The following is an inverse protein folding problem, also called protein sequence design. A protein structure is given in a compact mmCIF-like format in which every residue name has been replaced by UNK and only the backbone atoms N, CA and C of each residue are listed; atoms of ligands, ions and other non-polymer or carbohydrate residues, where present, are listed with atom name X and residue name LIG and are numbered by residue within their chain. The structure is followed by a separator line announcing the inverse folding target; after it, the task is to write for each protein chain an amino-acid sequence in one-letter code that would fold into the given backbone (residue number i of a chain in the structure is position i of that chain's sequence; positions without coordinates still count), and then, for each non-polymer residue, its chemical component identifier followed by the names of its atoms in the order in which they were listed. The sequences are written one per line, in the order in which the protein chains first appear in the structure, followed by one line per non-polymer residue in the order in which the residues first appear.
data_IF_116683390053
#
_entry.id   IF_116683390053
#
_cell.length_a   1.000
_cell.length_b   1.000
_cell.length_c   1.000
_cell.angle_alpha   90.00
_cell.angle_beta   90.00
_cell.angle_gamma   90.00
#
_symmetry.space_group_name_H-M   'P 1'
#
loop_
_entity.id
_entity.type
_entity.pdbx_description
1 polymer ?
#
# COMPACT_ATOMS: atom_id res chain seq x y z
N UNK A 1 -67.01 -44.65 20.19
CA UNK A 1 -66.73 -43.55 19.59
C UNK A 1 -65.75 -43.51 18.96
N UNK A 2 -65.21 -43.00 17.90
CA UNK A 2 -64.40 -42.56 16.68
C UNK A 2 -62.84 -42.05 17.27
N UNK A 3 -62.07 -42.65 16.83
CA UNK A 3 -60.60 -43.16 16.04
C UNK A 3 -60.01 -41.83 15.95
N UNK A 4 -58.58 -41.97 16.86
CA UNK A 4 -56.77 -41.51 16.43
C UNK A 4 -57.19 -40.40 15.19
N UNK A 5 -56.07 -39.17 16.00
CA UNK A 5 -54.99 -38.53 15.04
C UNK A 5 -55.50 -37.68 13.67
N UNK A 6 -55.40 -36.63 13.42
CA UNK A 6 -54.91 -36.04 12.48
C UNK A 6 -54.57 -34.34 13.24
N UNK A 7 -53.19 -34.71 13.78
CA UNK A 7 -52.54 -33.12 13.88
C UNK A 7 -52.25 -32.50 12.40
N UNK A 8 -52.43 -32.06 11.52
CA UNK A 8 -52.33 -31.69 10.13
C UNK A 8 -50.84 -31.05 9.61
N UNK A 9 -50.18 -31.55 9.57
CA UNK A 9 -48.57 -30.91 9.15
C UNK A 9 -49.17 -29.63 8.62
N UNK A 10 -48.36 -28.78 9.06
CA UNK A 10 -48.01 -27.29 8.93
C UNK A 10 -47.03 -27.27 7.56
N UNK A 11 -47.22 -26.94 6.83
CA UNK A 11 -46.36 -27.35 5.65
C UNK A 11 -45.45 -26.32 5.78
N UNK A 12 -44.12 -26.82 5.91
CA UNK A 12 -42.85 -25.82 6.22
C UNK A 12 -43.26 -25.09 4.57
N UNK A 13 -43.05 -23.96 5.50
CA UNK A 13 -43.33 -22.56 4.75
C UNK A 13 -41.67 -22.47 3.84
N UNK A 14 -41.87 -22.71 2.74
CA UNK A 14 -40.64 -22.57 1.76
C UNK A 14 -40.39 -20.95 1.85
N UNK A 15 -38.90 -20.92 1.43
CA UNK A 15 -38.36 -19.20 1.74
C UNK A 15 -39.05 -17.92 0.85
N UNK A 16 -39.27 -17.54 1.79
CA UNK A 16 -40.17 -16.56 1.30
C UNK A 16 -39.59 -15.49 0.11
N UNK A 17 -40.30 -15.07 -1.05
CA UNK A 17 -39.54 -14.59 -2.37
C UNK A 17 -38.54 -13.31 -1.66
N UNK A 18 -39.54 -12.84 -0.87
CA UNK A 18 -38.63 -11.61 -0.19
C UNK A 18 -37.56 -12.05 0.78
N UNK A 19 -37.22 -13.34 1.69
CA UNK A 19 -35.79 -13.51 2.12
C UNK A 19 -35.25 -13.90 0.79
N UNK A 20 -35.03 -14.81 0.16
CA UNK A 20 -34.21 -15.14 -0.84
C UNK A 20 -33.74 -13.91 -1.86
N UNK A 21 -34.37 -12.81 -1.99
CA UNK A 21 -34.35 -11.87 -2.84
C UNK A 21 -33.30 -11.04 -2.29
N UNK A 22 -33.44 -10.45 -0.59
CA UNK A 22 -32.90 -9.77 -0.34
C UNK A 22 -31.42 -10.65 0.26
N UNK A 23 -31.33 -12.02 0.18
CA UNK A 23 -30.01 -12.63 0.60
C UNK A 23 -29.07 -12.46 -0.52
N UNK A 24 -30.07 -12.82 -1.96
CA UNK A 24 -29.37 -12.44 -3.31
C UNK A 24 -29.11 -11.06 -3.62
N UNK A 25 -30.15 -9.92 -3.06
CA UNK A 25 -29.27 -8.60 -3.39
C UNK A 25 -27.85 -8.12 -2.25
N UNK A 26 -28.11 -8.63 -1.18
CA UNK A 26 -27.06 -8.48 -0.04
C UNK A 26 -25.74 -8.99 -0.62
N UNK A 27 -26.06 -10.45 -0.91
CA UNK A 27 -24.36 -11.28 -1.86
C UNK A 27 -24.21 -10.53 -2.74
N UNK A 28 -24.82 -9.71 -3.49
CA UNK A 28 -24.98 -9.07 -5.25
C UNK A 28 -23.84 -7.87 -4.77
N UNK A 29 -24.48 -7.41 -3.30
CA UNK A 29 -23.73 -6.16 -2.90
C UNK A 29 -22.33 -6.33 -2.70
N UNK A 30 -22.38 -7.60 -1.42
CA UNK A 30 -20.80 -7.75 -1.14
C UNK A 30 -19.96 -8.26 -2.50
N UNK A 31 -20.76 -8.91 -3.21
CA UNK A 31 -19.83 -9.31 -4.46
C UNK A 31 -19.44 -7.85 -5.46
N UNK A 32 -20.44 -6.89 -5.29
CA UNK A 32 -19.72 -5.46 -5.61
C UNK A 32 -18.88 -4.99 -5.59
N UNK A 33 -18.95 -5.08 -3.76
CA UNK A 33 -17.54 -4.18 -2.83
C UNK A 33 -16.27 -5.24 -2.95
N UNK A 34 -16.49 -6.12 -2.89
CA UNK A 34 -15.39 -7.19 -3.11
C UNK A 34 -14.87 -6.80 -4.30
N UNK A 35 -15.71 -6.97 -5.57
CA UNK A 35 -15.34 -6.11 -7.07
C UNK A 35 -13.88 -5.27 -6.96
N UNK A 36 -14.87 -4.32 -6.47
CA UNK A 36 -14.44 -2.69 -6.30
C UNK A 36 -13.07 -2.80 -5.62
N UNK A 37 -13.20 -3.67 -4.24
CA UNK A 37 -11.88 -3.84 -3.40
C UNK A 37 -10.67 -4.47 -4.22
N UNK A 38 -11.01 -5.20 -5.59
CA UNK A 38 -10.49 -5.97 -5.96
C UNK A 38 -9.66 -5.04 -6.96
N UNK A 39 -10.48 -4.26 -7.36
CA UNK A 39 -9.79 -3.33 -8.78
C UNK A 39 -9.20 -2.09 -8.21
N UNK A 40 -9.63 -1.83 -6.96
CA UNK A 40 -8.49 -0.49 -6.06
C UNK A 40 -7.17 -1.53 -5.89
N UNK A 41 -6.99 -2.74 -5.76
CA UNK A 41 -5.92 -3.27 -5.36
C UNK A 41 -4.92 -3.73 -6.49
N UNK A 42 -5.51 -3.30 -7.76
CA UNK A 42 -5.60 -3.52 -9.16
C UNK A 42 -4.47 -2.32 -9.31
N UNK A 43 -5.40 -1.40 -9.30
CA UNK A 43 -5.12 -0.38 -9.81
C UNK A 43 -3.96 0.57 -8.65
N UNK A 44 -3.52 0.17 -7.13
CA UNK A 44 -2.53 0.52 -6.74
C UNK A 44 -1.08 -0.10 -7.12
N UNK A 45 -1.43 -1.22 -7.35
CA UNK A 45 -0.54 -2.02 -7.63
C UNK A 45 0.08 -1.57 -8.83
N UNK A 46 0.02 -1.22 -9.83
CA UNK A 46 0.18 -0.22 -11.30
C UNK A 46 0.93 0.69 -11.03
N UNK A 47 -0.27 1.32 -10.07
CA UNK A 47 0.97 2.80 -9.60
C UNK A 47 2.09 2.82 -9.44
N UNK A 48 2.61 1.71 -8.38
CA UNK A 48 3.67 1.52 -7.80
C UNK A 48 4.46 1.11 -8.56
N UNK A 49 4.02 0.03 -9.90
CA UNK A 49 5.05 -0.68 -10.76
C UNK A 49 5.58 0.96 -11.74
N UNK A 50 4.36 1.91 -12.42
CA UNK A 50 4.74 3.39 -13.12
C UNK A 50 5.84 4.08 -12.33
N UNK A 51 5.66 4.50 -10.87
CA UNK A 51 6.44 4.95 -10.52
C UNK A 51 7.62 4.36 -10.22
N UNK A 52 8.24 2.95 -10.45
CA UNK A 52 9.79 2.43 -10.32
C UNK A 52 10.02 2.66 -11.84
N UNK A 53 9.04 2.30 -12.98
CA UNK A 53 9.42 2.86 -14.18
C UNK A 53 9.60 4.21 -14.55
N UNK A 54 9.03 5.28 -13.78
CA UNK A 54 9.36 6.69 -14.39
C UNK A 54 10.85 6.79 -13.74
N UNK A 55 10.94 5.85 -12.69
CA UNK A 55 12.64 6.44 -11.54
C UNK A 55 13.38 5.35 -12.37
N UNK A 56 13.20 4.63 -13.24
CA UNK A 56 14.11 3.49 -13.72
C UNK A 56 14.48 4.66 -15.51
N UNK A 57 13.35 4.90 -16.31
CA UNK A 57 13.41 5.63 -17.24
C UNK A 57 13.99 7.28 -16.86
N UNK A 58 13.87 7.90 -15.80
CA UNK A 58 14.55 9.04 -15.04
C UNK A 58 13.07 9.86 -15.76
N UNK A 59 11.94 9.55 -15.89
CA UNK A 59 10.84 10.23 -16.56
C UNK A 59 10.25 10.51 -15.56
N UNK A 60 10.13 12.01 -15.79
CA UNK A 60 9.23 13.09 -14.60
C UNK A 60 7.71 12.85 -14.81
N UNK A 61 7.56 12.53 -15.76
CA UNK A 61 5.98 12.92 -16.73
C UNK A 61 5.07 11.53 -16.24
N UNK A 62 5.92 10.14 -16.12
CA UNK A 62 5.60 8.67 -15.99
C UNK A 62 5.21 8.74 -14.37
N UNK A 63 5.63 9.95 -13.18
CA UNK A 63 5.38 9.69 -12.04
C UNK A 63 3.98 9.96 -11.81
N UNK A 64 3.21 8.72 -10.90
CA UNK A 64 1.62 8.75 -11.20
C UNK A 64 1.11 10.27 -10.86
N UNK A 65 -0.40 10.36 -11.31
CA UNK A 65 -0.54 11.50 -10.50
C UNK A 65 -1.05 11.57 -8.90
N UNK A 66 -1.48 12.61 -8.06
CA UNK A 66 -1.08 12.79 -6.53
C UNK A 66 -2.84 11.93 -6.16
N UNK A 67 -3.88 12.03 -7.31
CA UNK A 67 -5.38 11.41 -6.61
C UNK A 67 -4.74 9.62 -6.90
N UNK A 68 -3.95 9.43 -7.56
CA UNK A 68 -3.94 7.43 -7.79
C UNK A 68 -2.54 6.71 -6.98
N UNK A 69 -2.00 7.92 -6.05
CA UNK A 69 -1.29 8.14 -4.61
C UNK A 69 -1.71 7.45 -3.55
N UNK A 70 -2.98 8.13 -3.69
CA UNK A 70 -3.73 8.12 -2.31
C UNK A 70 -3.25 9.28 -1.77
N UNK A 71 -4.45 9.47 -0.35
CA UNK A 71 -4.46 10.21 0.44
C UNK A 71 -3.26 10.86 1.49
N UNK A 72 -2.19 9.43 1.25
CA UNK A 72 -1.25 9.61 1.66
C UNK A 72 -0.04 10.45 1.58
N UNK A 73 -0.07 10.84 0.20
CA UNK A 73 1.17 11.63 -0.04
C UNK A 73 0.28 12.85 -0.89
N UNK A 74 0.37 13.79 -0.09
CA UNK A 74 0.04 15.36 -0.61
C UNK A 74 0.43 15.37 -1.72
N UNK A 75 0.12 16.35 -2.54
CA UNK A 75 0.55 16.80 -3.73
C UNK A 75 2.09 18.13 -4.10
N UNK A 76 2.29 18.12 -2.80
CA UNK A 76 3.54 18.61 -2.38
C UNK A 76 4.33 17.38 -2.46
N UNK A 77 3.87 16.43 -1.69
CA UNK A 77 5.26 14.97 -1.48
C UNK A 77 5.30 14.38 -3.14
N UNK A 78 4.28 14.50 -3.79
CA UNK A 78 4.09 14.08 -5.53
C UNK A 78 5.05 14.93 -5.80
N UNK A 79 5.00 16.91 -5.42
CA UNK A 79 6.19 17.32 -6.75
C UNK A 79 7.96 17.70 -6.29
N UNK A 80 7.62 16.69 -5.21
CA UNK A 80 9.33 16.30 -4.18
C UNK A 80 9.64 15.06 -5.33
N UNK A 81 9.19 13.92 -5.37
CA UNK A 81 9.11 12.92 -6.25
C UNK A 81 9.37 13.25 -7.47
N UNK A 82 8.62 13.63 -8.33
CA UNK A 82 8.95 14.49 -9.73
C UNK A 82 10.11 14.89 -9.54
N UNK A 83 10.23 16.06 -8.89
CA UNK A 83 12.13 16.46 -8.72
C UNK A 83 13.09 16.12 -8.75
N UNK A 84 12.87 14.85 -7.82
CA UNK A 84 13.90 14.07 -7.91
C UNK A 84 14.38 12.83 -9.13
N UNK A 85 13.25 12.45 -9.62
CA UNK A 85 13.05 11.68 -10.71
C UNK A 85 14.13 12.78 -11.79
N UNK A 86 13.20 13.59 -11.82
CA UNK A 86 14.38 15.13 -13.29
C UNK A 86 15.38 15.11 -12.92
N UNK A 87 15.73 14.82 -11.56
CA UNK A 87 17.21 15.37 -11.43
C UNK A 87 18.36 14.69 -11.37
N UNK A 88 19.43 14.61 -11.54
CA UNK A 88 20.87 13.83 -12.26
C UNK A 88 20.97 12.76 -10.98
N UNK A 89 20.82 11.95 -11.24
CA UNK A 89 21.05 10.82 -10.09
C UNK A 89 22.40 11.18 -9.03
N UNK A 90 22.36 10.99 -7.88
CA UNK A 90 22.87 11.57 -6.74
C UNK A 90 22.94 11.15 -5.33
N UNK A 91 23.88 10.92 -4.82
CA UNK A 91 23.75 10.18 -3.56
C UNK A 91 23.10 8.62 -3.41
N UNK A 92 23.77 7.95 -2.05
CA UNK A 92 23.31 6.92 -1.44
C UNK A 92 22.30 6.33 -1.60
N UNK A 93 21.68 5.26 -1.57
CA UNK A 93 20.14 5.36 -1.64
C UNK A 93 19.60 4.64 -0.11
N UNK A 94 20.82 3.94 0.31
CA UNK A 94 20.91 3.03 1.81
C UNK A 94 20.10 3.55 2.96
N UNK A 95 20.80 4.67 3.27
CA UNK A 95 20.23 5.20 4.64
C UNK A 95 18.46 5.42 4.46
N UNK A 96 18.60 5.95 3.28
CA UNK A 96 17.30 6.03 3.09
C UNK A 96 16.26 5.04 3.24
N UNK A 97 16.51 3.97 2.00
CA UNK A 97 15.72 3.02 2.48
C UNK A 97 15.86 2.34 3.73
N UNK A 98 16.45 2.05 4.46
CA UNK A 98 16.62 1.66 5.86
C UNK A 98 15.59 2.48 6.90
N UNK A 99 16.15 3.86 6.48
CA UNK A 99 14.28 4.50 7.02
C UNK A 99 13.45 4.30 7.36
N UNK A 100 12.76 4.01 5.48
CA UNK A 100 11.86 3.25 5.05
C UNK A 100 11.26 2.22 5.52
N UNK A 101 11.96 1.29 5.54
CA UNK A 101 12.05 -0.53 6.41
C UNK A 101 11.49 -0.06 7.96
N UNK A 102 12.22 1.04 8.59
CA UNK A 102 12.01 1.27 9.39
C UNK A 102 10.63 1.76 9.66
N UNK A 103 10.50 2.71 8.92
CA UNK A 103 8.80 3.01 9.05
C UNK A 103 7.80 2.59 8.42
N UNK A 104 7.92 1.46 7.51
CA UNK A 104 7.26 0.04 7.18
C UNK A 104 6.98 -0.83 7.94
N UNK A 105 8.04 -0.95 9.28
CA UNK A 105 7.92 -2.17 10.02
C UNK A 105 8.66 -3.56 9.35
N UNK A 106 9.13 -3.38 8.56
CA UNK A 106 9.52 -4.58 7.30
C UNK A 106 11.20 -5.10 7.75
N UNK A 107 10.89 -6.47 7.55
CA UNK A 107 12.66 -6.91 8.28
C UNK A 107 13.53 -6.35 6.66
N UNK A 108 14.83 -6.17 7.87
CA UNK A 108 15.58 -5.63 7.02
C UNK A 108 16.52 -6.56 5.95
N UNK A 109 17.30 -6.72 5.16
CA UNK A 109 17.80 -7.87 4.36
C UNK A 109 18.92 -8.36 5.01
N UNK A 110 19.44 -9.27 5.64
CA UNK A 110 21.02 -9.86 6.46
C UNK A 110 22.08 -9.22 6.24
N UNK A 111 22.17 -8.63 4.95
CA UNK A 111 23.11 -7.51 4.42
C UNK A 111 23.49 -6.34 5.31
N UNK A 112 22.58 -5.52 4.97
CA UNK A 112 21.78 -4.30 5.89
C UNK A 112 21.89 -4.41 7.72
N UNK A 113 21.65 -5.26 7.88
CA UNK A 113 21.23 -5.34 9.47
C UNK A 113 22.67 -4.75 10.77
N UNK A 114 23.89 -4.67 10.21
CA UNK A 114 24.50 -3.93 11.06
C UNK A 114 24.31 -2.25 10.79
N UNK A 115 24.15 -1.97 9.30
CA UNK A 115 23.73 -0.37 8.94
C UNK A 115 22.63 0.05 9.43
N UNK A 116 21.53 -1.00 9.51
CA UNK A 116 20.31 -0.67 10.72
C UNK A 116 20.37 -0.36 12.17
N UNK A 117 20.92 -1.41 12.49
CA UNK A 117 21.51 -1.39 14.23
C UNK A 117 22.22 0.49 14.16
N UNK A 118 22.84 0.50 13.74
CA UNK A 118 24.05 1.90 13.88
C UNK A 118 23.20 2.78 13.58
N UNK A 119 21.88 2.96 12.78
CA UNK A 119 21.17 3.89 12.17
C UNK A 119 20.25 4.41 13.53
N UNK A 120 19.85 3.32 13.94
CA UNK A 120 18.80 3.16 15.14
C UNK A 120 19.49 3.78 16.64
N UNK A 121 21.28 3.69 16.62
CA UNK A 121 21.69 4.42 17.45
C UNK A 121 21.90 5.73 17.01
N UNK A 122 21.92 5.66 16.15
CA UNK A 122 22.25 7.18 15.72
C UNK A 122 20.77 8.15 15.66
N UNK A 123 19.55 8.05 15.52
CA UNK A 123 18.53 7.98 15.63
C UNK A 123 18.56 8.43 17.35
N UNK A 124 18.81 7.12 18.29
CA UNK A 124 18.48 8.14 19.30
C UNK A 124 19.04 8.83 20.07
N UNK A 125 20.26 9.83 19.69
CA UNK A 125 21.14 10.87 19.61
C UNK A 125 20.57 12.02 19.14
N UNK A 126 19.64 11.95 18.22
CA UNK A 126 19.03 12.91 17.52
C UNK A 126 17.04 12.92 18.40
N UNK A 127 17.06 13.10 19.05
CA UNK A 127 15.41 13.24 20.11
C UNK A 127 14.52 14.11 19.41
N UNK A 128 15.24 15.50 18.76
CA UNK A 128 14.25 16.54 18.32
C UNK A 128 14.11 16.08 16.54
N UNK A 129 14.54 15.24 15.93
CA UNK A 129 14.23 14.92 14.22
C UNK A 129 13.16 14.27 14.09
N UNK A 130 12.22 14.70 13.01
CA UNK A 130 11.22 14.19 12.92
C UNK A 130 11.60 12.59 12.44
N UNK A 131 10.79 11.81 13.19
CA UNK A 131 11.16 9.86 12.94
C UNK A 131 11.26 9.47 11.56
N UNK A 132 11.32 8.34 11.53
CA UNK A 132 11.08 7.60 9.99
C UNK A 132 9.90 7.27 9.47
N UNK A 133 8.73 7.56 10.71
CA UNK A 133 7.29 7.31 10.03
C UNK A 133 7.04 8.59 9.79
N UNK A 134 7.66 9.90 10.28
CA UNK A 134 6.40 11.20 9.60
C UNK A 134 7.77 11.66 8.48
N UNK A 135 8.68 11.29 8.10
CA UNK A 135 9.57 11.54 6.91
C UNK A 135 9.96 10.51 5.62
N UNK A 136 9.03 9.58 6.03
CA UNK A 136 8.95 8.60 4.93
C UNK A 136 8.66 9.34 3.21
N UNK A 137 8.35 10.31 3.12
CA UNK A 137 7.86 10.84 1.75
C UNK A 137 8.83 11.66 0.89
N UNK A 138 9.93 12.06 1.78
CA UNK A 138 11.17 12.74 1.69
C UNK A 138 12.19 11.49 1.62
N UNK A 139 12.20 10.99 2.36
CA UNK A 139 12.91 9.53 2.01
C UNK A 139 12.63 8.85 0.73
N UNK A 140 11.75 8.68 0.63
CA UNK A 140 11.30 8.22 -0.71
C UNK A 140 11.67 8.88 -1.65
N UNK A 141 11.71 10.48 -1.99
CA UNK A 141 12.36 11.42 -2.78
C UNK A 141 13.64 11.33 -2.78
N UNK A 142 14.44 10.91 -1.80
CA UNK A 142 15.65 10.92 -1.54
C UNK A 142 16.61 9.75 -2.22
N UNK A 143 15.31 8.29 -1.70
CA UNK A 143 15.53 7.31 -2.86
C UNK A 143 15.64 7.23 -4.21
N UNK A 144 14.26 7.98 -4.94
CA UNK A 144 14.04 8.18 -6.02
C UNK A 144 15.23 9.43 -6.96
N UNK A 145 15.69 9.64 -5.98
CA UNK A 145 17.05 10.66 -6.66
C UNK A 145 18.46 10.18 -6.49
N UNK A 146 18.30 8.96 -6.12
CA UNK A 146 19.61 8.19 -6.20
C UNK A 146 19.45 7.22 -7.20
N UNK A 147 20.83 6.58 -7.64
CA UNK A 147 20.79 5.83 -9.28
C UNK A 147 19.94 4.67 -9.04
N UNK A 148 19.29 4.31 -9.97
CA UNK A 148 18.24 3.19 -9.97
C UNK A 148 19.04 1.79 -9.75
N UNK A 149 18.57 0.72 -9.30
CA UNK A 149 19.18 -0.38 -8.90
C UNK A 149 17.73 -1.73 -8.93
N UNK A 150 17.91 -2.73 -8.82
CA UNK A 150 17.22 -3.94 -9.05
C UNK A 150 16.51 -4.21 -7.52
N UNK A 151 17.83 -4.06 -6.71
CA UNK A 151 17.69 -4.37 -5.28
C UNK A 151 17.13 -3.23 -4.35
N UNK A 152 17.51 -2.05 -4.60
CA UNK A 152 16.80 -0.69 -4.32
C UNK A 152 15.31 -0.64 -4.61
N UNK A 153 15.15 -1.04 -5.88
CA UNK A 153 13.63 -0.80 -6.50
C UNK A 153 12.47 -1.95 -5.84
N UNK A 154 13.11 -3.04 -5.83
CA UNK A 154 12.07 -4.44 -4.96
C UNK A 154 12.13 -3.83 -3.72
N UNK A 155 13.08 -3.44 -2.91
CA UNK A 155 12.96 -2.79 -1.29
C UNK A 155 11.80 -1.66 -1.43
N UNK A 156 12.40 -0.66 -2.30
CA UNK A 156 11.41 0.60 -2.05
C UNK A 156 9.75 0.16 -2.43
N UNK A 157 9.61 -0.86 -3.48
CA UNK A 157 8.30 -1.65 -3.67
C UNK A 157 7.57 -1.96 -2.65
N UNK A 158 8.37 -2.70 -1.60
CA UNK A 158 7.76 -3.47 -0.53
C UNK A 158 7.13 -2.56 0.84
N UNK A 159 8.28 -1.42 0.47
CA UNK A 159 8.27 -0.53 1.87
C UNK A 159 6.74 0.43 1.46
N UNK A 160 6.33 0.85 0.08
CA UNK A 160 5.75 1.42 -0.37
C UNK A 160 4.44 0.86 -0.39
N UNK A 161 4.07 -0.27 -0.53
CA UNK A 161 3.01 -1.32 -0.48
C UNK A 161 2.53 -1.04 1.15
N UNK A 162 2.85 -1.08 1.85
CA UNK A 162 2.87 -1.22 3.19
C UNK A 162 2.27 0.30 3.25
N UNK A 163 3.48 0.92 3.23
CA UNK A 163 2.88 2.97 3.91
C UNK A 163 1.96 3.61 3.35
N UNK A 164 1.39 2.82 2.04
CA UNK A 164 0.42 4.00 1.25
C UNK A 164 -1.16 2.82 1.49
N UNK A 165 -0.94 1.88 1.92
CA UNK A 165 -1.71 1.06 2.27
C UNK A 165 -2.18 0.84 3.62
N UNK A 166 -1.47 1.53 4.72
CA UNK A 166 -1.80 1.71 6.13
C UNK A 166 -2.78 2.57 6.56
#
# INVERSE_FOLDING_TARGET
MAARSERGDAPARGPRLGDAAFRAQRQAMEAAQAGLRRLAAQAHGEVLVQLLAAWAARDPDQVPAAQALGSRVAAAGRAAWVSAVRSAASGPASQALLRLEMAAELPTPAAFLDDRRQLQLQLLTRRNEPGPAQTWVQDVASVLQSGHDAESARRLQAVLKVLMRR
#
